data_IF_390945399251
#
_entry.id   IF_390945399251
#
_cell.length_a   1.000
_cell.length_b   1.000
_cell.length_c   1.000
_cell.angle_alpha   90.00
_cell.angle_beta   90.00
_cell.angle_gamma   90.00
#
_symmetry.space_group_name_H-M   'P 1'
#
loop_
_entity.id
_entity.type
_entity.pdbx_description
1 polymer ?
#
# COMPACT_ATOMS: atom_id res chain seq x y z
N UNK A 1 -12.93 1.84 -0.66
CA UNK A 1 -13.43 2.56 -2.62
C UNK A 1 -14.28 3.28 -2.64
N UNK A 2 -14.94 3.89 -1.72
CA UNK A 2 -16.06 4.84 -1.72
C UNK A 2 -14.75 6.46 -1.14
N UNK A 3 -13.99 6.16 -0.83
CA UNK A 3 -12.61 7.18 -0.23
C UNK A 3 -12.13 7.61 -1.48
N UNK A 4 -11.76 6.25 -2.84
CA UNK A 4 -11.00 6.87 -3.91
C UNK A 4 -12.43 7.26 -4.85
N UNK A 5 -13.51 7.56 -5.43
CA UNK A 5 -14.54 7.77 -5.80
C UNK A 5 -14.72 9.74 -5.23
N UNK A 6 -14.19 9.55 -3.65
CA UNK A 6 -14.34 11.02 -3.37
C UNK A 6 -13.43 12.27 -3.44
N UNK A 7 -12.12 10.99 -3.71
CA UNK A 7 -10.68 11.56 -3.95
C UNK A 7 -10.85 11.88 -5.91
N UNK A 8 -11.32 11.14 -6.48
CA UNK A 8 -11.56 11.44 -7.92
C UNK A 8 -12.44 12.89 -7.92
N UNK A 9 -13.28 12.90 -7.36
CA UNK A 9 -14.22 14.17 -7.72
C UNK A 9 -13.82 15.50 -7.19
N UNK A 10 -12.65 15.32 -6.01
CA UNK A 10 -11.85 16.65 -5.37
C UNK A 10 -10.78 16.59 -6.91
N UNK A 11 -10.09 15.84 -6.91
CA UNK A 11 -9.48 15.70 -7.94
C UNK A 11 -9.76 16.52 -9.13
N UNK A 12 -11.40 16.28 -9.51
CA UNK A 12 -12.13 17.28 -10.63
C UNK A 12 -12.17 18.59 -9.97
N UNK A 13 -11.93 19.20 -8.90
CA UNK A 13 -12.45 20.67 -8.69
C UNK A 13 -13.84 20.58 -7.84
N UNK A 14 -14.02 19.23 -7.39
CA UNK A 14 -15.78 19.10 -6.87
C UNK A 14 -15.13 18.94 -5.44
N UNK A 15 -15.24 20.17 -4.69
CA UNK A 15 -15.27 20.52 -3.39
C UNK A 15 -16.55 19.97 -2.10
N UNK A 16 -17.50 20.08 -3.05
CA UNK A 16 -18.85 20.13 -2.10
C UNK A 16 -19.55 18.79 -1.72
N UNK A 17 -18.85 17.78 -2.68
CA UNK A 17 -19.27 16.33 -3.06
C UNK A 17 -19.51 15.34 -2.08
N UNK A 18 -21.08 14.92 -2.25
CA UNK A 18 -21.49 14.68 -1.33
C UNK A 18 -21.57 12.93 -1.31
N UNK A 19 -20.95 12.11 -0.93
CA UNK A 19 -21.15 10.47 -1.24
C UNK A 19 -22.23 10.03 -0.39
N UNK A 20 -23.51 9.49 -0.91
CA UNK A 20 -24.33 8.75 0.18
C UNK A 20 -24.22 7.21 0.40
N UNK A 21 -24.04 6.52 1.37
CA UNK A 21 -23.89 5.14 1.94
C UNK A 21 -24.22 4.23 0.82
N UNK A 22 -23.66 3.49 0.23
CA UNK A 22 -24.23 3.22 -0.88
C UNK A 22 -25.22 1.66 -0.96
N UNK A 23 -26.30 1.63 -1.49
CA UNK A 23 -27.22 0.71 -1.65
C UNK A 23 -26.73 -0.84 -2.47
N UNK A 24 -26.15 -1.56 -1.55
CA UNK A 24 -25.96 -2.60 -1.93
C UNK A 24 -27.23 -3.76 -2.10
N UNK A 25 -26.90 -4.05 -3.17
CA UNK A 25 -28.21 -4.92 -3.82
C UNK A 25 -28.02 -6.31 -4.78
N UNK A 26 -27.92 -7.71 -3.87
CA UNK A 26 -27.52 -8.65 -4.03
C UNK A 26 -28.56 -9.48 -5.41
N UNK A 27 -28.74 -9.88 -6.21
CA UNK A 27 -29.11 -10.38 -7.10
C UNK A 27 -28.17 -11.47 -7.87
N UNK A 28 -29.45 -12.67 -8.26
CA UNK A 28 -29.08 -13.79 -8.93
C UNK A 28 -29.08 -13.40 -10.53
N UNK A 29 -27.41 -13.64 -11.27
CA UNK A 29 -27.52 -13.48 -12.47
C UNK A 29 -28.76 -14.12 -13.86
N UNK A 30 -29.60 -13.25 -14.40
CA UNK A 30 -30.91 -12.72 -15.05
C UNK A 30 -31.44 -11.49 -15.44
N UNK A 31 -32.24 -11.71 -16.65
CA UNK A 31 -32.48 -11.04 -17.66
C UNK A 31 -33.97 -10.11 -17.01
N UNK A 32 -33.64 -9.02 -17.25
CA UNK A 32 -34.93 -8.29 -16.30
C UNK A 32 -36.16 -9.11 -16.75
N UNK A 33 -36.74 -9.50 -15.26
CA UNK A 33 -37.86 -10.55 -14.89
C UNK A 33 -38.70 -10.11 -14.80
N UNK A 34 -39.76 -10.22 -14.85
CA UNK A 34 -41.55 -10.32 -14.55
C UNK A 34 -41.30 -11.05 -12.80
N UNK A 35 -41.62 -9.92 -12.02
CA UNK A 35 -41.92 -10.78 -10.20
C UNK A 35 -42.32 -11.74 -10.15
N UNK A 36 -43.82 -11.99 -11.55
CA UNK A 36 -44.84 -13.52 -11.87
C UNK A 36 -44.01 -14.42 -11.96
N UNK A 37 -42.55 -14.36 -12.49
CA UNK A 37 -41.49 -15.37 -12.81
C UNK A 37 -40.58 -15.62 -12.06
N UNK A 38 -40.57 -14.59 -11.32
CA UNK A 38 -39.68 -14.76 -10.46
C UNK A 38 -39.79 -16.04 -9.31
N UNK A 39 -41.38 -15.67 -8.76
CA UNK A 39 -41.77 -16.58 -7.74
C UNK A 39 -42.37 -17.40 -8.22
N UNK A 40 -42.65 -18.09 -9.33
CA UNK A 40 -42.90 -19.50 -9.93
C UNK A 40 -41.50 -20.09 -10.22
N UNK A 41 -40.57 -19.49 -10.45
CA UNK A 41 -39.04 -19.99 -10.54
C UNK A 41 -38.83 -20.55 -8.70
N UNK A 42 -38.96 -19.52 -7.46
CA UNK A 42 -38.26 -19.73 -6.46
C UNK A 42 -39.02 -21.17 -5.76
N UNK A 43 -40.53 -21.32 -6.46
CA UNK A 43 -41.58 -22.11 -5.98
C UNK A 43 -40.62 -23.64 -6.70
N UNK A 44 -40.37 -23.27 -8.01
CA UNK A 44 -39.82 -24.71 -8.90
C UNK A 44 -38.75 -24.91 -8.04
N UNK A 45 -37.67 -24.09 -7.58
CA UNK A 45 -36.48 -24.42 -7.12
C UNK A 45 -36.34 -24.55 -5.79
N UNK A 46 -37.79 -24.68 -4.84
CA UNK A 46 -37.57 -24.95 -3.33
C UNK A 46 -38.66 -26.43 -3.55
N UNK A 47 -39.19 -26.79 -4.87
CA UNK A 47 -40.02 -28.04 -5.30
C UNK A 47 -38.31 -28.76 -5.56
N UNK A 48 -37.89 -28.39 -6.22
CA UNK A 48 -36.38 -29.26 -6.48
C UNK A 48 -35.59 -29.59 -5.77
N UNK A 49 -35.36 -28.46 -4.69
CA UNK A 49 -34.43 -29.05 -3.41
C UNK A 49 -34.98 -30.23 -2.23
N UNK A 50 -36.53 -29.83 -2.31
CA UNK A 50 -37.28 -30.86 -1.33
C UNK A 50 -37.00 -32.16 -2.19
N UNK A 51 -37.28 -32.15 -3.45
CA UNK A 51 -37.09 -33.51 -4.31
C UNK A 51 -35.40 -34.27 -3.65
N UNK A 52 -34.45 -33.24 -4.06
CA UNK A 52 -33.20 -33.78 -3.83
C UNK A 52 -32.99 -34.03 -2.47
N UNK A 53 -33.38 -33.16 -1.20
CA UNK A 53 -33.25 -33.50 -0.42
C UNK A 53 -33.73 -34.99 0.27
N UNK A 54 -35.07 -35.08 -0.30
CA UNK A 54 -35.75 -36.61 -0.42
C UNK A 54 -34.91 -37.51 -0.67
N UNK A 55 -34.27 -37.43 -1.78
CA UNK A 55 -33.43 -38.27 -2.67
C UNK A 55 -32.03 -38.49 -1.95
N UNK A 56 -31.66 -37.69 -0.97
CA UNK A 56 -30.50 -37.66 -0.50
C UNK A 56 -30.61 -38.26 0.78
N UNK A 57 -31.71 -38.29 1.68
CA UNK A 57 -32.16 -38.90 3.11
C UNK A 57 -32.59 -40.62 2.17
N UNK A 58 -33.07 -40.78 0.98
CA UNK A 58 -33.19 -42.13 0.88
C UNK A 58 -31.77 -43.08 0.15
N UNK A 59 -31.17 -42.11 -0.06
CA UNK A 59 -29.58 -42.67 -0.58
C UNK A 59 -28.68 -42.73 0.88
N UNK A 60 -28.79 -41.91 1.80
CA UNK A 60 -27.90 -41.30 3.32
C UNK A 60 -28.90 -43.24 3.74
N UNK A 61 -29.91 -43.41 3.49
CA UNK A 61 -31.00 -44.84 4.28
C UNK A 61 -30.01 -45.96 3.75
N UNK A 62 -29.87 -45.76 2.43
CA UNK A 62 -29.53 -47.08 1.85
C UNK A 62 -28.22 -47.38 2.12
N UNK A 63 -27.66 -46.48 2.08
CA UNK A 63 -25.88 -46.26 2.49
C UNK A 63 -25.50 -46.79 4.21
N UNK A 64 -26.49 -46.17 4.74
CA UNK A 64 -26.29 -46.99 6.17
C UNK A 64 -26.55 -48.46 6.88
N UNK A 65 -27.33 -49.25 5.94
CA UNK A 65 -27.35 -50.48 5.21
C UNK A 65 -26.15 -51.03 4.96
N UNK A 66 -25.42 -50.90 4.22
CA UNK A 66 -24.02 -51.04 3.65
C UNK A 66 -22.21 -50.83 4.77
N UNK A 67 -21.66 -51.80 4.92
CA UNK A 67 -20.56 -51.43 5.73
C UNK A 67 -20.21 -50.65 4.69
N UNK A 68 -18.79 -49.61 5.91
CA UNK A 68 -18.02 -48.80 4.66
C UNK A 68 -16.89 -49.82 4.58
N UNK A 69 -16.22 -49.39 2.97
CA UNK A 69 -15.06 -50.03 2.87
C UNK A 69 -14.17 -49.27 3.70
N UNK A 70 -12.71 -49.92 4.06
CA UNK A 70 -12.07 -49.55 4.51
C UNK A 70 -10.79 -49.08 3.81
N UNK A 71 -10.91 -47.46 3.81
CA UNK A 71 -9.65 -46.46 2.75
C UNK A 71 -10.46 -45.54 1.93
N UNK A 72 -11.79 -45.48 2.16
CA UNK A 72 -12.54 -44.46 1.33
C UNK A 72 -12.46 -42.84 1.97
N UNK A 73 -11.48 -42.04 1.26
CA UNK A 73 -11.75 -40.75 1.75
C UNK A 73 -13.16 -39.91 1.74
N UNK A 74 -13.64 -39.52 3.00
CA UNK A 74 -14.62 -38.71 3.03
C UNK A 74 -15.15 -37.49 1.90
N UNK A 75 -16.77 -38.37 1.90
CA UNK A 75 -17.11 -37.40 0.49
C UNK A 75 -16.79 -36.19 0.88
N UNK A 76 -16.24 -34.93 -0.16
CA UNK A 76 -16.14 -33.75 -0.38
C UNK A 76 -17.29 -33.32 -0.88
N UNK A 77 -17.97 -32.67 0.52
CA UNK A 77 -19.45 -31.91 0.08
C UNK A 77 -18.81 -30.65 -0.57
N UNK A 78 -19.02 -30.83 -2.20
CA UNK A 78 -19.08 -29.82 -3.30
C UNK A 78 -20.55 -28.81 -2.59
N UNK A 79 -19.63 -27.57 -2.14
CA UNK A 79 -20.77 -26.84 -2.02
C UNK A 79 -21.21 -26.02 -3.31
N UNK A 80 -22.31 -25.90 -3.39
CA UNK A 80 -22.62 -25.02 -4.67
C UNK A 80 -22.31 -23.79 -4.87
N UNK A 81 -21.47 -23.65 -6.08
CA UNK A 81 -21.15 -22.30 -5.67
C UNK A 81 -22.37 -21.17 -6.59
N UNK A 82 -23.12 -20.81 -5.27
CA UNK A 82 -24.15 -19.91 -5.99
C UNK A 82 -23.50 -18.77 -6.71
N UNK A 83 -23.18 -18.14 -7.77
CA UNK A 83 -22.84 -17.43 -8.51
C UNK A 83 -24.01 -16.07 -8.16
N UNK A 84 -23.22 -15.33 -7.44
CA UNK A 84 -24.47 -13.74 -6.60
C UNK A 84 -23.71 -13.00 -7.15
N UNK A 85 -24.01 -11.78 -8.11
CA UNK A 85 -24.04 -10.48 -8.30
C UNK A 85 -24.53 -9.20 -7.21
N UNK A 86 -23.50 -8.91 -6.76
CA UNK A 86 -24.03 -7.53 -6.01
C UNK A 86 -23.55 -6.36 -7.08
N UNK A 87 -24.69 -5.48 -6.78
CA UNK A 87 -24.62 -4.25 -7.54
C UNK A 87 -24.76 -3.22 -6.57
N UNK A 88 -24.04 -2.57 -6.28
CA UNK A 88 -23.54 -1.67 -5.83
C UNK A 88 -23.87 -0.07 -6.35
N UNK A 89 -25.07 0.77 -5.59
CA UNK A 89 -25.62 1.85 -6.51
C UNK A 89 -25.09 2.55 -5.12
N UNK A 90 -24.18 3.64 -5.62
CA UNK A 90 -23.69 5.39 -5.02
C UNK A 90 -24.56 6.10 -5.47
N UNK A 91 -24.76 6.66 -4.81
CA UNK A 91 -25.55 8.16 -5.29
C UNK A 91 -24.84 9.69 -4.45
N UNK A 92 -24.47 10.13 -6.06
CA UNK A 92 -23.06 11.21 -5.50
C UNK A 92 -23.93 12.41 -5.94
N UNK A 93 -24.12 13.51 -5.07
CA UNK A 93 -23.70 14.59 -5.78
C UNK A 93 -22.81 15.81 -5.90
N UNK A 94 -22.85 16.06 -6.62
CA UNK A 94 -21.14 16.47 -7.19
C UNK A 94 -21.02 17.95 -6.62
N UNK A 95 -22.17 18.94 -6.68
CA UNK A 95 -21.76 20.18 -6.15
C UNK A 95 -21.68 21.04 -7.77
N UNK A 96 -21.05 22.30 -7.25
CA UNK A 96 -20.04 23.01 -8.54
C UNK A 96 -18.56 22.68 -8.25
N UNK A 97 -18.08 22.99 -9.74
CA UNK A 97 -16.89 22.96 -9.79
C UNK A 97 -16.26 24.40 -9.79
N UNK A 98 -14.83 23.80 -8.70
CA UNK A 98 -14.25 25.43 -8.66
C UNK A 98 -13.09 25.37 -9.30
N UNK A 99 -12.62 26.71 -9.84
CA UNK A 99 -11.45 27.02 -9.84
C UNK A 99 -10.28 27.59 -9.17
N UNK A 100 -9.08 27.52 -9.61
CA UNK A 100 -8.13 27.87 -8.52
C UNK A 100 -8.23 29.38 -8.92
N UNK A 101 -8.28 30.14 -7.31
CA UNK A 101 -8.36 31.44 -7.43
C UNK A 101 -6.42 32.18 -6.76
N UNK A 102 -6.17 32.72 -5.77
CA UNK A 102 -5.03 33.75 -5.64
C UNK A 102 -4.20 32.27 -4.98
N UNK A 103 -2.86 31.72 -5.04
CA UNK A 103 -2.12 30.95 -4.20
C UNK A 103 -1.23 31.49 -3.32
N UNK A 104 -1.13 31.76 -2.28
CA UNK A 104 -0.49 31.94 -1.35
C UNK A 104 0.45 30.98 -0.26
N UNK A 105 1.29 31.62 0.28
CA UNK A 105 2.56 31.23 1.02
C UNK A 105 2.83 31.75 2.46
N UNK A 106 2.69 31.14 3.40
CA UNK A 106 2.81 31.60 4.42
C UNK A 106 4.12 30.43 5.54
N UNK A 107 4.67 31.40 6.54
CA UNK A 107 5.77 30.70 6.99
C UNK A 107 7.23 30.33 6.22
N UNK A 108 7.11 30.11 5.24
CA UNK A 108 8.65 30.40 4.36
C UNK A 108 10.02 30.70 4.38
N UNK A 109 10.53 30.17 5.26
CA UNK A 109 11.81 31.45 5.71
C UNK A 109 13.18 30.76 4.46
N UNK A 110 13.10 29.46 4.49
CA UNK A 110 14.44 28.35 4.26
C UNK A 110 14.30 28.65 2.11
N UNK A 111 12.63 28.46 1.81
CA UNK A 111 12.44 28.32 0.85
C UNK A 111 11.91 29.73 0.10
N UNK A 112 12.09 30.52 -1.14
CA UNK A 112 11.47 31.39 -1.35
C UNK A 112 10.03 31.04 -1.97
N UNK A 113 8.96 32.19 -1.85
CA UNK A 113 7.39 31.91 -2.20
C UNK A 113 7.66 31.00 -3.59
N UNK A 114 8.11 31.39 -4.55
CA UNK A 114 8.72 31.27 -5.88
C UNK A 114 8.63 29.86 -6.21
N UNK A 115 9.83 29.36 -5.29
CA UNK A 115 10.16 28.17 -5.13
C UNK A 115 9.01 27.02 -4.70
N UNK A 116 8.32 27.74 -3.55
CA UNK A 116 7.43 26.98 -2.95
C UNK A 116 6.47 26.63 -3.70
N UNK A 117 5.80 27.64 -4.58
CA UNK A 117 4.38 27.70 -5.68
C UNK A 117 4.92 26.60 -7.26
N UNK A 118 6.34 26.58 -7.41
CA UNK A 118 6.64 25.72 -8.16
C UNK A 118 6.86 24.57 -7.83
N UNK A 119 6.24 23.56 -7.17
CA UNK A 119 6.16 22.75 -6.61
C UNK A 119 4.63 22.16 -6.82
N UNK A 120 3.65 22.91 -7.33
CA UNK A 120 2.47 22.69 -6.90
C UNK A 120 2.34 22.88 -8.84
N UNK A 121 2.20 22.05 -8.90
CA UNK A 121 1.28 22.12 -11.06
C UNK A 121 -0.20 22.73 -11.19
N UNK A 122 -0.43 23.89 -10.33
CA UNK A 122 -1.65 24.40 -10.74
C UNK A 122 -1.20 25.79 -10.79
N UNK A 123 -1.89 26.41 -11.68
CA UNK A 123 -2.08 27.81 -12.15
C UNK A 123 -3.21 28.74 -11.79
N UNK A 124 -3.61 30.03 -11.70
CA UNK A 124 -4.73 30.63 -11.27
C UNK A 124 -5.82 30.00 -12.66
N UNK A 125 -7.04 30.11 -12.27
CA UNK A 125 -7.98 29.98 -13.52
C UNK A 125 -7.91 28.22 -13.73
N UNK A 126 -7.33 27.66 -13.61
CA UNK A 126 -6.98 26.11 -14.04
C UNK A 126 -8.18 25.56 -12.42
N UNK A 127 -8.77 24.38 -12.92
CA UNK A 127 -9.81 23.74 -12.52
C UNK A 127 -8.78 22.95 -11.09
N UNK A 128 -9.43 23.63 -9.86
CA UNK A 128 -8.83 23.00 -9.00
C UNK A 128 -8.63 21.43 -8.66
N UNK A 129 -7.34 20.97 -8.29
CA UNK A 129 -7.11 19.87 -8.62
C UNK A 129 -6.51 18.92 -6.86
N UNK A 130 -7.15 18.62 -5.85
CA UNK A 130 -6.74 18.25 -4.76
C UNK A 130 -5.62 17.36 -4.44
N UNK A 131 -5.24 16.60 -5.41
CA UNK A 131 -4.18 15.73 -5.70
C UNK A 131 -3.16 15.77 -6.36
N UNK A 132 -2.97 17.44 -7.00
CA UNK A 132 -2.08 18.47 -7.43
C UNK A 132 -1.68 19.03 -6.40
N UNK A 133 -2.76 19.56 -5.49
CA UNK A 133 -1.98 20.22 -3.93
C UNK A 133 -1.46 19.91 -3.09
N UNK A 134 -1.99 17.76 -3.06
CA UNK A 134 -1.35 16.60 -2.14
C UNK A 134 -0.01 16.65 -2.44
N UNK A 135 0.12 16.89 -4.09
CA UNK A 135 1.30 16.16 -4.80
C UNK A 135 2.27 17.62 -4.54
N UNK A 136 2.53 18.71 -4.05
CA UNK A 136 3.12 19.51 -4.27
C UNK A 136 3.33 19.54 -2.57
N UNK A 137 2.60 19.33 -1.87
CA UNK A 137 2.51 18.73 -0.16
C UNK A 137 4.13 18.05 -0.35
N UNK A 138 3.86 17.14 -0.64
CA UNK A 138 4.71 15.71 -0.48
C UNK A 138 6.18 16.02 -1.04
N UNK A 139 6.24 16.84 -2.30
CA UNK A 139 7.61 17.14 -2.80
C UNK A 139 8.12 17.99 -2.34
N UNK A 140 6.94 19.35 -0.96
CA UNK A 140 7.86 20.68 -0.47
C UNK A 140 8.62 19.46 0.73
N UNK A 141 7.94 18.48 1.24
CA UNK A 141 8.18 17.50 2.70
C UNK A 141 9.40 16.79 2.22
N UNK A 142 9.14 16.55 0.94
CA UNK A 142 10.79 15.78 0.34
C UNK A 142 12.19 17.06 0.26
N UNK A 143 11.69 18.24 0.07
CA UNK A 143 12.71 19.07 0.07
C UNK A 143 12.85 20.20 0.77
N UNK A 144 12.14 20.26 1.74
CA UNK A 144 12.68 19.84 3.38
C UNK A 144 13.64 18.96 3.53
N UNK A 145 13.20 17.95 4.12
CA UNK A 145 13.74 16.59 4.38
C UNK A 145 15.00 16.70 3.74
N UNK A 146 15.33 16.78 2.65
CA UNK A 146 16.41 16.82 2.34
C UNK A 146 17.83 17.78 2.25
N UNK A 147 17.15 18.92 2.79
CA UNK A 147 18.21 20.15 3.88
C UNK A 147 17.71 19.73 5.21
N UNK A 148 17.66 19.05 6.01
CA UNK A 148 17.52 18.21 7.06
C UNK A 148 16.08 18.89 7.80
N UNK A 149 15.37 19.44 7.70
CA UNK A 149 14.08 19.61 8.31
C UNK A 149 13.01 18.39 8.02
N UNK A 150 13.05 17.76 8.61
CA UNK A 150 12.69 16.67 9.21
C UNK A 150 11.18 16.14 9.54
N UNK A 151 11.36 17.61 10.08
CA UNK A 151 9.82 17.55 11.10
C UNK A 151 8.86 18.93 10.30
N UNK A 152 9.10 19.15 8.86
CA UNK A 152 8.79 20.18 8.29
C UNK A 152 7.02 19.85 8.24
N UNK A 153 6.85 20.70 8.46
CA UNK A 153 5.39 20.32 7.99
C UNK A 153 4.69 20.99 6.54
N UNK A 154 3.87 20.97 6.35
CA UNK A 154 2.71 21.78 5.05
C UNK A 154 1.25 21.52 5.12
N UNK A 155 0.94 22.44 5.55
CA UNK A 155 -1.02 22.43 5.59
C UNK A 155 -1.86 23.31 4.46
N UNK A 156 -2.75 22.91 3.50
CA UNK A 156 -3.45 23.06 2.86
C UNK A 156 -4.82 23.93 3.47
N UNK A 157 -4.79 25.21 3.30
CA UNK A 157 -6.56 25.85 3.73
C UNK A 157 -7.24 26.48 2.23
N UNK A 158 -8.34 25.83 2.33
CA UNK A 158 -8.81 26.37 1.03
C UNK A 158 -10.29 27.10 0.83
N UNK A 159 -10.13 28.40 0.78
CA UNK A 159 -11.30 29.39 1.10
C UNK A 159 -11.88 29.56 -0.62
N UNK A 160 -13.10 28.99 -0.19
CA UNK A 160 -14.26 29.30 -1.39
C UNK A 160 -14.58 31.01 -1.49
N UNK A 161 -14.65 31.31 -3.08
CA UNK A 161 -15.28 32.60 -2.93
C UNK A 161 -16.33 32.49 -3.85
N UNK A 162 -17.03 33.90 -4.25
CA UNK A 162 -18.43 34.02 -5.55
C UNK A 162 -17.57 33.14 -6.51
N UNK A 163 -18.33 32.64 -7.53
CA UNK A 163 -17.88 32.51 -8.81
C UNK A 163 -17.25 31.17 -9.42
N UNK A 164 -17.58 30.44 -7.86
CA UNK A 164 -16.66 29.57 -7.78
C UNK A 164 -15.15 29.01 -8.29
N UNK A 165 -14.67 30.27 -7.38
CA UNK A 165 -13.20 30.26 -7.50
C UNK A 165 -12.54 29.97 -5.79
N UNK A 166 -11.68 29.57 -5.80
CA UNK A 166 -11.01 28.67 -4.32
C UNK A 166 -9.57 29.50 -4.43
N UNK A 167 -9.18 29.73 -3.37
CA UNK A 167 -8.52 30.63 -3.17
C UNK A 167 -7.57 29.48 -2.09
N UNK A 168 -6.42 29.36 -2.68
CA UNK A 168 -5.58 28.32 -1.93
C UNK A 168 -4.26 28.93 -0.82
N UNK A 169 -4.49 28.85 0.63
CA UNK A 169 -3.06 29.15 1.30
C UNK A 169 -2.28 28.09 1.67
N UNK A 170 -1.40 28.04 1.42
CA UNK A 170 0.04 27.06 2.15
C UNK A 170 1.03 27.47 3.20
N UNK A 171 0.57 26.88 4.25
CA UNK A 171 1.13 27.43 5.58
C UNK A 171 1.52 26.06 5.87
N UNK A 172 3.02 26.61 6.10
CA UNK A 172 4.77 25.90 6.32
C UNK A 172 4.86 26.20 7.77
N UNK A 173 5.27 25.12 8.56
CA UNK A 173 6.26 25.04 9.60
C UNK A 173 7.29 24.27 9.49
N UNK A 174 8.56 25.24 9.29
CA UNK A 174 9.60 24.54 8.93
C UNK A 174 10.69 23.78 9.92
N UNK A 175 10.39 23.92 11.10
CA UNK A 175 11.14 24.06 12.49
C UNK A 175 12.49 24.26 12.54
N UNK A 176 13.63 23.06 12.65
CA UNK A 176 14.91 23.24 12.52
C UNK A 176 15.37 22.35 11.43
N UNK A 177 16.46 22.15 11.60
CA UNK A 177 17.61 21.82 10.70
C UNK A 177 18.07 20.71 11.70
N UNK A 178 18.47 19.33 11.31
CA UNK A 178 18.72 18.38 12.41
C UNK A 178 20.04 17.68 11.54
N UNK A 179 21.04 17.36 12.15
CA UNK A 179 22.00 16.45 11.83
C UNK A 179 22.10 15.38 12.36
N UNK A 180 22.74 14.37 11.88
CA UNK A 180 23.02 12.77 12.12
C UNK A 180 23.43 12.94 13.98
N UNK A 181 23.19 12.59 15.03
CA UNK A 181 23.67 12.58 16.28
C UNK A 181 24.68 11.28 16.04
N UNK A 182 23.77 9.87 15.87
CA UNK A 182 24.19 9.09 15.77
C UNK A 182 23.25 7.78 14.73
N UNK A 183 23.87 6.59 14.60
CA UNK A 183 23.16 5.87 13.40
C UNK A 183 23.16 4.11 14.33
N UNK A 184 21.75 3.96 14.19
CA UNK A 184 21.62 2.08 15.05
C UNK A 184 20.76 1.60 14.44
N UNK A 185 21.50 0.17 14.14
CA UNK A 185 20.56 -1.03 13.22
C UNK A 185 20.10 -1.84 14.53
N UNK A 186 19.10 -2.18 14.45
CA UNK A 186 18.21 -3.14 14.81
C UNK A 186 17.69 -4.64 13.94
N UNK A 187 18.14 -5.49 15.22
CA UNK A 187 17.57 -6.81 14.40
C UNK A 187 18.52 -7.57 13.90
N UNK A 188 19.59 -6.91 13.10
CA UNK A 188 20.81 -7.32 12.86
C UNK A 188 21.79 -8.54 13.71
N UNK A 189 21.20 -9.60 14.03
CA UNK A 189 21.73 -10.98 15.03
C UNK A 189 22.48 -11.62 14.36
N UNK A 190 23.01 -11.66 12.99
CA UNK A 190 24.30 -11.95 12.60
C UNK A 190 24.76 -11.37 11.57
N UNK A 191 23.95 -10.30 10.69
CA UNK A 191 25.23 -9.24 10.05
C UNK A 191 25.81 -8.39 10.66
N UNK A 192 27.15 -8.04 10.83
CA UNK A 192 27.79 -7.31 11.40
C UNK A 192 27.51 -6.00 10.89
N UNK A 193 27.42 -4.86 12.43
CA UNK A 193 26.88 -3.55 11.71
C UNK A 193 28.04 -3.04 10.76
N UNK A 194 29.19 -3.16 10.66
CA UNK A 194 29.95 -2.61 9.79
C UNK A 194 29.35 -2.99 8.28
N UNK A 195 29.19 -4.53 7.99
CA UNK A 195 28.17 -4.46 7.14
C UNK A 195 27.34 -3.72 6.05
N UNK A 196 26.36 -3.01 7.38
CA UNK A 196 25.00 -2.05 6.94
C UNK A 196 26.00 -0.50 7.13
N UNK A 197 26.92 -0.23 7.96
CA UNK A 197 27.60 1.44 7.80
C UNK A 197 27.89 1.34 6.13
N UNK A 198 28.77 0.47 5.49
CA UNK A 198 29.60 0.69 4.18
C UNK A 198 28.40 0.99 3.33
N UNK A 199 27.19 0.28 3.53
CA UNK A 199 26.10 0.75 2.58
C UNK A 199 25.44 1.95 2.63
N UNK A 200 25.58 3.03 3.86
CA UNK A 200 24.93 3.67 4.24
C UNK A 200 25.60 4.66 3.35
N UNK A 201 24.83 5.52 2.88
CA UNK A 201 24.82 6.92 2.27
C UNK A 201 25.15 8.32 3.08
N UNK A 202 24.30 8.08 4.34
CA UNK A 202 24.43 9.20 5.68
C UNK A 202 25.51 8.56 6.35
N UNK A 203 25.95 9.68 6.83
CA UNK A 203 26.91 9.67 7.74
C UNK A 203 26.95 10.26 9.21
N UNK A 204 27.34 9.71 10.53
CA UNK A 204 27.19 10.65 11.25
C UNK A 204 28.20 12.28 11.53
N UNK A 205 27.45 12.81 11.99
CA UNK A 205 27.72 14.44 11.95
C UNK A 205 27.15 15.19 10.66
N UNK A 206 27.09 14.34 9.72
CA UNK A 206 26.07 15.11 8.23
C UNK A 206 24.79 15.52 8.95
N UNK A 207 24.42 16.02 8.12
CA UNK A 207 22.98 17.00 7.64
C UNK A 207 21.93 15.63 7.64
N UNK A 208 20.79 15.66 8.35
CA UNK A 208 19.76 14.77 8.45
C UNK A 208 18.83 14.67 7.07
N UNK A 209 19.51 13.91 5.83
CA UNK A 209 18.75 14.24 4.51
C UNK A 209 17.71 12.75 4.41
N UNK A 210 16.70 13.21 4.45
CA UNK A 210 15.54 11.94 4.17
C UNK A 210 15.89 11.24 3.09
N UNK A 211 16.23 11.50 1.18
CA UNK A 211 16.28 11.31 0.53
C UNK A 211 17.39 10.52 0.49
N UNK A 212 18.50 10.95 1.31
CA UNK A 212 19.63 10.52 1.35
C UNK A 212 19.79 8.94 1.93
N UNK A 213 19.05 9.25 2.92
CA UNK A 213 18.47 8.11 4.60
C UNK A 213 17.62 7.01 3.73
N UNK A 214 16.86 7.34 2.40
CA UNK A 214 15.91 6.19 1.82
C UNK A 214 16.86 5.11 0.61
N UNK A 215 17.86 6.07 0.18
CA UNK A 215 19.17 5.54 -0.57
C UNK A 215 19.77 4.73 0.18
N UNK A 216 20.46 5.18 1.49
CA UNK A 216 20.67 4.11 1.92
C UNK A 216 19.96 3.16 2.50
N UNK A 217 18.75 3.33 2.25
CA UNK A 217 18.13 1.74 2.91
C UNK A 217 17.87 0.71 1.51
N UNK A 218 17.43 1.45 0.31
CA UNK A 218 17.74 0.50 -0.67
C UNK A 218 18.73 -0.16 -0.62
N UNK A 219 20.00 0.58 -0.64
CA UNK A 219 21.84 -0.28 -1.00
C UNK A 219 21.91 -1.39 0.04
N UNK A 220 21.24 -1.26 1.25
CA UNK A 220 21.47 -2.25 2.54
C UNK A 220 20.01 -3.50 2.11
N UNK A 221 18.64 -3.29 1.64
CA UNK A 221 18.33 -3.97 1.05
C UNK A 221 18.90 -4.76 -0.31
N UNK A 222 19.55 -4.30 -1.15
CA UNK A 222 20.08 -4.86 -2.29
C UNK A 222 21.36 -5.78 -1.73
N UNK A 223 21.37 -5.60 -0.65
CA UNK A 223 22.41 -7.11 0.01
C UNK A 223 21.84 -8.69 0.47
N UNK A 224 20.48 -8.83 -0.30
CA UNK A 224 19.46 -9.69 -0.20
C UNK A 224 19.60 -10.63 0.57
N UNK A 225 20.26 -10.24 2.01
CA UNK A 225 20.01 -10.85 3.49
C UNK A 225 19.35 -10.41 4.09
N UNK A 226 19.41 -8.94 4.10
CA UNK A 226 18.61 -8.08 5.11
C UNK A 226 17.76 -7.28 4.54
N UNK A 227 16.61 -6.98 5.31
CA UNK A 227 15.20 -6.03 4.91
C UNK A 227 15.41 -5.23 6.28
N UNK A 228 15.73 -3.56 5.37
CA UNK A 228 15.14 -2.49 6.34
C UNK A 228 14.25 -2.06 6.31
N UNK A 229 13.36 -1.48 7.66
CA UNK A 229 12.12 -0.76 7.91
C UNK A 229 12.34 0.38 6.78
N UNK A 230 11.27 0.39 6.05
CA UNK A 230 11.03 1.29 4.74
C UNK A 230 10.69 2.86 5.53
N UNK A 231 10.06 3.31 7.07
CA UNK A 231 10.32 4.24 8.07
C UNK A 231 11.18 3.94 9.47
N UNK A 232 12.59 4.23 9.26
CA UNK A 232 13.66 4.22 10.15
C UNK A 232 13.01 5.13 11.32
N UNK A 233 12.94 5.04 12.56
CA UNK A 233 12.84 5.54 13.40
C UNK A 233 13.58 7.08 13.83
N UNK A 234 13.38 7.94 14.11
CA UNK A 234 14.51 9.17 13.89
C UNK A 234 13.85 10.37 15.70
N UNK A 235 14.81 10.06 16.47
CA UNK A 235 14.83 10.86 17.77
C UNK A 235 15.71 11.64 17.80
N UNK A 236 14.92 13.05 18.36
CA UNK A 236 15.87 14.25 18.53
C UNK A 236 16.27 14.16 19.83
N UNK A 237 17.42 14.44 19.64
CA UNK A 237 17.97 14.67 20.97
C UNK A 237 17.99 16.22 21.83
N UNK A 238 17.21 15.78 22.89
CA UNK A 238 17.30 17.01 23.74
C UNK A 238 18.64 18.02 23.64
N UNK A 239 18.08 19.06 23.55
CA UNK A 239 18.96 20.64 23.94
C UNK A 239 19.93 20.87 22.60
N UNK A 240 19.86 19.92 21.68
CA UNK A 240 20.28 20.15 20.48
C UNK A 240 20.11 19.77 18.98
N UNK A 241 20.86 20.34 18.09
CA UNK A 241 20.38 20.03 16.53
C UNK A 241 20.25 19.30 15.86
N UNK A 242 20.57 18.24 16.74
CA UNK A 242 20.74 16.84 16.39
C UNK A 242 20.14 15.54 16.49
N UNK A 243 19.43 14.78 15.56
CA UNK A 243 18.77 13.47 16.21
C UNK A 243 19.30 11.46 15.51
N UNK A 244 19.25 11.12 16.66
CA UNK A 244 19.46 9.69 16.49
C UNK A 244 18.60 9.23 15.53
N UNK A 245 19.48 8.40 14.20
CA UNK A 245 18.50 7.51 13.45
C UNK A 245 18.95 6.32 13.56
N UNK A 246 17.61 5.45 13.82
CA UNK A 246 16.85 3.82 14.45
C UNK A 246 16.46 3.24 13.45
N UNK A 247 17.58 2.04 12.54
CA UNK A 247 17.14 1.61 11.40
C UNK A 247 16.61 -0.06 11.50
N UNK A 248 15.61 -0.42 11.79
CA UNK A 248 15.01 -1.35 11.98
C UNK A 248 15.89 -2.25 10.96
N UNK A 249 15.58 -3.80 10.92
CA UNK A 249 16.31 -4.42 10.26
C UNK A 249 15.56 -6.12 10.46
N UNK A 250 15.34 -6.78 9.41
CA UNK A 250 14.66 -8.20 9.23
C UNK A 250 15.65 -8.73 8.52
N UNK A 251 16.54 -10.32 9.23
CA UNK A 251 17.16 -10.87 8.61
C UNK A 251 16.35 -11.70 7.44
N UNK A 252 17.15 -11.94 6.39
CA UNK A 252 16.21 -13.01 5.22
C UNK A 252 17.05 -14.30 5.43
N UNK A 253 16.16 -14.91 4.56
CA UNK A 253 17.27 -16.76 4.61
C UNK A 253 18.51 -16.29 3.57
N UNK A 254 19.72 -16.60 4.14
CA UNK A 254 20.75 -16.38 3.31
C UNK A 254 21.48 -17.77 2.61
N UNK A 255 21.06 -18.80 2.86
CA UNK A 255 21.75 -20.14 2.24
C UNK A 255 20.24 -20.31 1.06
N UNK A 256 20.85 -21.19 0.04
CA UNK A 256 20.08 -21.46 -1.09
C UNK A 256 20.54 -22.90 -1.41
N UNK A 257 20.07 -24.25 -1.66
CA UNK A 257 20.39 -25.54 -1.89
C UNK A 257 19.72 -25.57 -3.19
N UNK A 258 20.12 -25.72 -3.86
CA UNK A 258 19.64 -26.03 -5.46
C UNK A 258 20.10 -27.69 -5.91
N UNK A 259 19.23 -28.48 -6.14
CA UNK A 259 19.71 -30.16 -6.88
C UNK A 259 18.74 -30.08 -7.51
N UNK A 260 19.49 -30.84 -8.54
CA UNK A 260 18.85 -31.08 -9.96
C UNK A 260 19.70 -32.20 -10.57
N UNK A 261 18.58 -32.83 -11.60
CA UNK A 261 19.00 -33.98 -12.02
C UNK A 261 18.33 -34.36 -13.05
N UNK A 262 18.94 -35.08 -14.36
CA UNK A 262 18.74 -35.17 -15.42
C UNK A 262 19.18 -36.17 -15.95
N UNK A 263 18.64 -36.90 -17.62
CA UNK A 263 18.98 -38.21 -18.48
C UNK A 263 19.40 -37.04 -19.22
N UNK A 264 20.58 -37.44 -20.00
CA UNK A 264 21.40 -36.87 -21.04
C UNK A 264 20.95 -38.47 -22.20
N UNK A 265 21.11 -38.25 -23.39
CA UNK A 265 21.45 -39.23 -24.20
C UNK A 265 22.79 -39.70 -24.47
N UNK A 266 23.69 -39.20 -24.14
CA UNK A 266 24.96 -39.12 -24.35
C UNK A 266 26.10 -39.68 -22.72
N UNK A 267 25.32 -38.90 -21.81
CA UNK A 267 26.12 -38.93 -20.50
C UNK A 267 24.87 -40.11 -19.77
N UNK A 268 24.01 -40.58 -19.94
CA UNK A 268 23.22 -41.05 -19.13
C UNK A 268 22.51 -40.21 -18.04
N UNK A 269 22.42 -40.94 -16.63
CA UNK A 269 21.57 -40.09 -15.76
C UNK A 269 23.15 -38.64 -14.76
N UNK A 270 22.45 -38.28 -14.86
CA UNK A 270 23.39 -37.09 -13.73
C UNK A 270 23.00 -36.20 -12.58
N UNK A 271 23.45 -36.16 -11.99
CA UNK A 271 22.66 -35.00 -10.97
C UNK A 271 23.35 -34.30 -10.20
N UNK A 272 23.22 -32.74 -10.56
CA UNK A 272 23.81 -31.36 -9.85
C UNK A 272 23.51 -31.39 -8.54
N UNK A 273 24.26 -30.57 -7.83
CA UNK A 273 23.54 -30.33 -6.63
C UNK A 273 24.78 -28.84 -5.94
N UNK A 274 23.91 -27.60 -5.87
CA UNK A 274 25.00 -26.30 -5.33
C UNK A 274 24.45 -26.12 -4.20
N UNK A 275 25.63 -25.72 -3.69
CA UNK A 275 25.16 -24.80 -1.84
C UNK A 275 25.37 -23.59 -2.08
N UNK A 276 24.67 -22.34 -1.91
CA UNK A 276 24.94 -20.67 -1.92
C UNK A 276 24.79 -20.22 -0.74
N UNK A 277 25.86 -19.18 -0.12
CA UNK A 277 25.07 -19.10 1.42
C UNK A 277 26.05 -17.19 0.88
N UNK A 278 24.95 -16.28 1.04
CA UNK A 278 24.70 -15.32 1.33
C UNK A 278 25.10 -14.86 2.37
N UNK A 279 26.20 -13.75 2.89
CA UNK A 279 26.45 -13.40 4.15
C UNK A 279 27.54 -14.34 5.27
N UNK A 280 28.33 -14.84 4.28
CA UNK A 280 29.20 -15.79 5.36
C UNK A 280 29.96 -15.00 6.51
N UNK A 281 29.43 -15.58 7.82
CA UNK A 281 30.00 -15.27 8.84
C UNK A 281 29.68 -13.75 9.28
N UNK A 282 28.53 -13.42 8.59
CA UNK A 282 28.02 -12.08 9.12
C UNK A 282 28.51 -11.15 8.13
N UNK A 283 29.75 -11.43 7.65
CA UNK A 283 30.75 -10.47 6.82
C UNK A 283 30.24 -9.50 5.70
N UNK A 284 29.20 -10.26 4.78
CA UNK A 284 28.56 -9.62 3.84
C UNK A 284 29.35 -10.38 2.74
N UNK A 285 29.78 -11.34 2.51
CA UNK A 285 30.41 -12.06 1.69
C UNK A 285 29.62 -13.24 0.94
N UNK A 286 29.21 -13.26 -0.42
CA UNK A 286 29.05 -14.18 -1.06
C UNK A 286 29.70 -15.72 -1.65
N UNK A 287 29.57 -16.77 -1.44
CA UNK A 287 30.34 -17.99 -1.70
C UNK A 287 29.22 -18.96 -2.18
#
# INVERSE_FOLDING_TARGET
DIQKVFELYKARGYLDVEIKPPVVDVRKPGKKVDEAKERAREEKEKLADQKRAEKEAKAEAKRKKRPPRPGAPPPTVKEPRIRRWVYLTVKVKEGPQYKTGTMTVKGNTVLTERDVLARFPLLPGMVLNDSALQYGIERLRSDYGARGYIYATATKSVVRREGNIADVTIEINEDKAYSVAQIEFEGNTVTHDTVLRREMRLNEGSLLSRPVLEVSGYKIQQLGFVRPDPDPLIEPVEGTDTARVRIKLEEQGRNEVQVGGGYSGLEGFFFTGSYSTRNLLGRGRVT
#
